data_IF_596560878510
#
_entry.id   IF_596560878510
#
_cell.length_a   1.000
_cell.length_b   1.000
_cell.length_c   1.000
_cell.angle_alpha   90.00
_cell.angle_beta   90.00
_cell.angle_gamma   90.00
#
_symmetry.space_group_name_H-M   'P 1'
#
loop_
_entity.id
_entity.type
_entity.pdbx_description
1 polymer ?
#
# COMPACT_ATOMS: atom_id res chain seq x y z
N UNK A 1 -22.47 17.88 -0.20
CA UNK A 1 -22.42 17.32 -1.01
C UNK A 1 -20.92 16.28 -1.22
N UNK A 2 -21.22 15.35 -2.49
CA UNK A 2 -20.35 14.24 -2.47
C UNK A 2 -19.30 13.73 -3.78
N UNK A 3 -18.92 13.00 -4.01
CA UNK A 3 -18.00 12.71 -5.35
C UNK A 3 -18.71 11.54 -5.46
N UNK A 4 -19.80 11.21 -5.40
CA UNK A 4 -20.34 10.22 -5.42
C UNK A 4 -21.73 10.19 -6.93
N UNK A 5 -21.41 10.08 -8.19
CA UNK A 5 -22.64 10.43 -9.05
C UNK A 5 -23.74 9.47 -8.79
N UNK A 6 -24.61 9.92 -9.04
CA UNK A 6 -25.99 9.12 -8.34
C UNK A 6 -27.15 9.48 -8.92
N UNK A 7 -26.58 10.73 -9.98
CA UNK A 7 -28.02 10.88 -11.33
C UNK A 7 -27.98 10.24 -12.86
N UNK A 8 -27.21 9.12 -12.72
CA UNK A 8 -26.59 8.40 -13.59
C UNK A 8 -25.98 9.11 -14.89
N UNK A 9 -25.23 10.11 -14.68
CA UNK A 9 -24.73 10.81 -15.64
C UNK A 9 -23.63 10.32 -16.19
N UNK A 10 -23.46 9.98 -17.42
CA UNK A 10 -22.18 9.87 -18.01
C UNK A 10 -21.14 10.95 -18.44
N UNK A 11 -20.16 10.82 -18.08
CA UNK A 11 -18.76 11.88 -18.68
C UNK A 11 -17.74 11.35 -18.56
N UNK A 12 -16.55 11.80 -19.55
CA UNK A 12 -15.84 11.04 -19.65
C UNK A 12 -14.54 10.87 -18.66
N UNK A 13 -14.75 12.29 -17.95
CA UNK A 13 -13.89 12.91 -16.70
C UNK A 13 -14.11 12.11 -15.65
N UNK A 14 -14.99 11.10 -15.25
CA UNK A 14 -15.59 10.34 -14.27
C UNK A 14 -14.80 8.74 -14.38
N UNK A 15 -14.29 8.52 -12.87
CA UNK A 15 -13.64 7.43 -12.23
C UNK A 15 -14.65 6.25 -12.28
N UNK A 16 -14.43 5.08 -12.77
CA UNK A 16 -15.74 4.21 -12.53
C UNK A 16 -14.61 2.91 -11.99
N UNK A 17 -15.66 2.33 -11.09
CA UNK A 17 -15.03 1.72 -10.51
C UNK A 17 -15.10 0.02 -11.17
N UNK A 18 -13.82 -1.07 -11.31
CA UNK A 18 -13.72 -1.89 -12.46
C UNK A 18 -14.67 -3.07 -12.45
N UNK A 19 -15.67 -3.39 -11.18
CA UNK A 19 -16.76 -4.41 -11.43
C UNK A 19 -18.35 -4.06 -11.37
N UNK A 20 -18.13 -3.06 -10.50
CA UNK A 20 -19.94 -2.29 -10.45
C UNK A 20 -20.50 -1.54 -10.87
N UNK A 21 -18.78 -0.51 -11.89
CA UNK A 21 -19.26 0.66 -12.72
C UNK A 21 -19.64 1.59 -11.48
N UNK A 22 -19.65 1.89 -10.53
CA UNK A 22 -19.79 2.47 -9.82
C UNK A 22 -18.99 4.14 -10.00
N UNK A 23 -19.73 5.28 -10.11
CA UNK A 23 -18.90 6.49 -11.06
C UNK A 23 -18.83 7.74 -9.76
N UNK A 24 -17.67 8.09 -9.75
CA UNK A 24 -17.08 9.34 -9.02
C UNK A 24 -16.76 10.50 -10.00
N UNK A 25 -17.08 11.29 -9.24
CA UNK A 25 -16.20 13.25 -10.44
C UNK A 25 -14.98 12.55 -10.20
N UNK A 26 -14.12 13.35 -11.46
CA UNK A 26 -13.11 13.89 -11.10
C UNK A 26 -12.47 14.40 -9.73
N UNK A 27 -10.81 14.26 -9.22
CA UNK A 27 -10.21 15.16 -8.31
C UNK A 27 -10.38 16.71 -8.95
N UNK A 28 -10.38 16.92 -9.86
CA UNK A 28 -10.50 18.43 -11.38
C UNK A 28 -11.42 18.97 -11.01
N UNK A 29 -12.88 17.86 -11.18
CA UNK A 29 -14.29 18.90 -10.91
C UNK A 29 -14.12 18.88 -9.59
N UNK A 30 -13.94 18.09 -8.24
CA UNK A 30 -14.51 18.02 -7.04
C UNK A 30 -13.24 17.09 -6.26
N UNK A 31 -12.49 18.08 -5.27
CA UNK A 31 -11.43 17.32 -4.48
C UNK A 31 -12.67 17.03 -2.96
N UNK A 32 -12.83 15.33 -2.66
CA UNK A 32 -13.43 15.23 -1.78
C UNK A 32 -12.97 15.16 0.00
N UNK A 33 -13.86 15.22 0.62
CA UNK A 33 -13.25 15.55 2.14
C UNK A 33 -12.53 14.35 2.25
N UNK A 34 -12.89 13.40 2.34
CA UNK A 34 -11.85 11.79 3.04
C UNK A 34 -10.59 12.02 2.09
N UNK A 35 -10.65 12.35 0.99
CA UNK A 35 -9.12 12.37 0.38
C UNK A 35 -8.15 13.59 1.06
N UNK A 36 -9.17 14.53 1.46
CA UNK A 36 -7.96 15.66 1.78
C UNK A 36 -7.38 15.41 3.48
N UNK A 37 -8.46 14.28 4.10
CA UNK A 37 -8.46 14.07 5.72
C UNK A 37 -7.47 13.15 5.40
N UNK A 38 -7.04 12.22 4.27
CA UNK A 38 -6.33 10.88 4.30
C UNK A 38 -4.75 11.64 4.09
N UNK A 39 -4.98 12.70 2.83
CA UNK A 39 -3.33 12.85 2.41
C UNK A 39 -2.94 13.45 3.96
N UNK A 40 -3.35 14.68 4.96
CA UNK A 40 -3.08 15.20 6.02
C UNK A 40 -2.41 14.30 6.94
N UNK A 41 -3.07 12.71 7.10
CA UNK A 41 -2.95 11.88 7.62
C UNK A 41 -1.83 11.05 7.73
N UNK A 42 -1.84 11.12 5.78
CA UNK A 42 -0.11 10.50 5.56
C UNK A 42 0.87 11.42 5.80
N UNK A 43 0.97 12.83 5.03
CA UNK A 43 1.91 13.60 5.40
C UNK A 43 2.35 13.96 6.86
N UNK A 44 1.25 13.41 8.40
CA UNK A 44 1.59 13.39 9.45
C UNK A 44 2.09 11.91 9.51
N UNK A 45 1.79 10.94 9.38
CA UNK A 45 2.70 9.79 9.46
C UNK A 45 4.35 9.74 8.80
N UNK A 46 4.23 10.63 7.67
CA UNK A 46 5.86 10.42 6.94
C UNK A 46 6.21 11.18 7.95
N UNK A 47 5.99 12.27 8.26
CA UNK A 47 6.98 13.34 9.65
C UNK A 47 7.05 12.36 10.52
N UNK A 48 6.37 11.36 11.02
CA UNK A 48 7.00 10.64 12.19
C UNK A 48 8.17 9.62 11.79
N UNK A 49 7.63 8.40 10.62
CA UNK A 49 8.68 7.98 10.03
C UNK A 49 10.31 8.40 10.10
N UNK A 50 9.99 9.51 9.43
CA UNK A 50 11.39 10.21 9.02
C UNK A 50 11.61 10.90 10.85
N UNK A 51 11.15 11.38 11.90
CA UNK A 51 11.34 11.52 13.19
C UNK A 51 12.27 9.97 13.95
N UNK A 52 11.38 8.94 13.53
CA UNK A 52 12.11 7.57 13.83
C UNK A 52 13.53 7.41 13.14
N UNK A 53 13.37 7.70 11.99
CA UNK A 53 14.40 7.19 11.18
C UNK A 53 15.88 7.86 11.81
N UNK A 54 15.50 9.43 12.01
CA UNK A 54 16.26 10.42 12.72
C UNK A 54 16.79 9.92 14.36
N UNK A 55 15.65 9.54 15.10
CA UNK A 55 15.94 9.17 16.48
C UNK A 55 16.89 7.68 16.38
N UNK A 56 16.49 6.90 15.23
CA UNK A 56 17.35 5.50 15.52
C UNK A 56 19.31 6.13 14.49
N UNK A 57 19.00 6.53 14.01
CA UNK A 57 20.51 7.11 13.40
C UNK A 57 21.43 8.02 14.73
N UNK A 58 20.61 8.50 15.62
CA UNK A 58 21.09 9.30 16.41
C UNK A 58 21.12 8.65 18.14
N UNK A 59 20.50 7.15 17.63
CA UNK A 59 20.91 5.95 19.33
C UNK A 59 19.71 6.80 19.93
N UNK A 60 18.81 7.53 20.06
CA UNK A 60 17.64 7.59 21.08
C UNK A 60 16.78 7.00 20.81
N UNK A 61 16.69 6.07 21.80
CA UNK A 61 15.68 4.88 21.79
C UNK A 61 14.36 5.50 22.45
N UNK A 62 14.32 5.89 23.28
CA UNK A 62 12.99 6.71 23.89
C UNK A 62 12.32 7.55 22.90
N UNK A 63 13.07 8.40 21.81
CA UNK A 63 12.24 8.91 20.93
C UNK A 63 12.16 8.08 19.71
N UNK A 64 13.01 6.95 19.59
CA UNK A 64 12.26 6.31 18.48
C UNK A 64 11.37 5.40 18.48
N UNK A 65 11.41 5.25 20.14
CA UNK A 65 10.39 3.76 20.35
C UNK A 65 8.88 5.09 20.58
N UNK A 66 8.72 6.27 20.92
CA UNK A 66 7.20 7.56 20.24
C UNK A 66 7.46 7.50 19.91
N UNK A 67 8.09 7.46 18.43
CA UNK A 67 7.93 7.98 17.13
C UNK A 67 7.58 6.79 16.12
N UNK A 68 7.93 5.70 16.50
CA UNK A 68 7.23 4.49 15.97
C UNK A 68 5.48 4.16 16.50
N UNK A 69 5.69 4.46 17.66
CA UNK A 69 4.09 4.45 17.91
C UNK A 69 2.90 5.17 17.66
N UNK A 70 3.52 6.75 17.49
CA UNK A 70 2.45 7.53 16.51
C UNK A 70 2.83 7.16 15.11
N UNK A 71 3.64 7.01 14.35
CA UNK A 71 2.92 6.53 12.82
C UNK A 71 2.49 5.43 13.07
N UNK A 72 2.12 4.18 13.63
CA UNK A 72 1.63 3.33 13.67
C UNK A 72 -0.15 3.74 14.50
N UNK A 73 0.12 4.47 15.52
CA UNK A 73 -1.45 5.11 15.45
C UNK A 73 -1.78 5.86 14.28
N UNK A 74 -1.42 6.57 13.81
CA UNK A 74 -1.85 7.15 12.65
C UNK A 74 -2.17 6.23 11.35
N UNK A 75 -1.37 5.10 11.57
CA UNK A 75 -1.41 3.72 10.11
C UNK A 75 -3.03 2.98 11.17
N UNK A 76 -3.13 3.13 12.09
CA UNK A 76 -4.49 2.53 12.54
C UNK A 76 -5.39 3.47 12.03
N UNK A 77 -5.51 4.85 12.15
CA UNK A 77 -6.37 5.56 12.58
C UNK A 77 -6.89 5.36 10.31
N UNK A 78 -6.09 6.09 10.10
CA UNK A 78 -5.88 5.59 8.22
C UNK A 78 -6.77 4.60 7.72
N UNK A 79 -6.40 3.26 8.08
CA UNK A 79 -7.08 2.19 7.94
C UNK A 79 -8.43 1.88 8.58
N UNK A 80 -8.76 2.26 9.22
CA UNK A 80 -10.36 2.72 9.98
C UNK A 80 -10.97 3.08 9.15
N UNK A 81 -11.09 4.53 8.28
CA UNK A 81 -11.57 5.07 7.46
C UNK A 81 -12.26 4.14 6.67
N UNK A 82 -11.80 3.11 6.00
CA UNK A 82 -12.30 1.88 5.17
C UNK A 82 -13.53 1.22 5.91
N UNK A 83 -13.08 0.40 7.23
CA UNK A 83 -14.34 0.45 8.13
C UNK A 83 -15.46 0.60 8.29
N UNK A 84 -14.88 2.55 8.34
CA UNK A 84 -16.33 3.25 8.73
C UNK A 84 -17.06 3.25 7.61
N UNK A 85 -16.91 2.99 6.15
CA UNK A 85 -17.13 2.85 4.97
C UNK A 85 -17.84 1.50 5.25
N UNK A 86 -17.39 0.63 5.34
CA UNK A 86 -17.60 -0.97 4.77
C UNK A 86 -18.63 -1.57 5.61
N UNK A 87 -18.25 -1.40 7.39
CA UNK A 87 -19.11 -1.81 7.72
C UNK A 87 -20.49 -1.45 7.94
N UNK A 88 -21.92 -2.09 7.93
CA UNK A 88 -23.13 -1.65 8.20
C UNK A 88 -23.59 -1.23 9.63
N UNK A 89 -22.55 -1.31 10.76
CA UNK A 89 -23.12 -0.92 11.65
C UNK A 89 -23.11 0.70 11.68
N UNK A 90 -22.42 1.42 11.14
CA UNK A 90 -21.99 3.00 10.95
C UNK A 90 -22.39 3.57 10.03
N UNK A 91 -22.84 5.02 10.81
CA UNK A 91 -23.66 6.13 10.41
C UNK A 91 -23.43 6.19 8.37
N UNK A 92 -22.09 6.32 8.65
CA UNK A 92 -21.62 6.88 7.03
C UNK A 92 -21.21 5.64 5.80
N UNK A 93 -21.91 4.45 6.24
CA UNK A 93 -21.48 3.39 5.07
C UNK A 93 -22.39 3.40 3.88
N UNK A 94 -21.45 2.96 2.98
CA UNK A 94 -22.02 3.23 2.07
C UNK A 94 -21.25 1.81 0.89
N UNK A 95 -22.51 0.92 0.51
CA UNK A 95 -21.85 -0.42 0.17
C UNK A 95 -21.01 -0.03 -1.20
N UNK A 96 -21.94 0.42 -1.89
CA UNK A 96 -21.28 1.18 -3.41
C UNK A 96 -19.06 1.37 -3.27
N UNK A 97 -19.58 2.23 -2.36
CA UNK A 97 -17.74 2.76 -1.84
C UNK A 97 -17.13 1.83 -1.04
N UNK A 98 -17.43 0.94 -0.43
CA UNK A 98 -16.57 -0.27 0.33
C UNK A 98 -16.28 -1.37 -1.02
N UNK A 99 -17.05 -1.45 -1.80
CA UNK A 99 -17.27 -2.54 -2.73
C UNK A 99 -15.91 -1.86 -3.74
N UNK A 100 -16.10 -0.36 -4.43
CA UNK A 100 -14.74 -0.08 -5.26
C UNK A 100 -14.01 0.04 -4.41
N UNK A 101 -13.50 0.38 -3.31
CA UNK A 101 -12.34 0.02 -2.60
C UNK A 101 -12.02 -0.91 -3.07
N UNK A 102 -12.43 -2.17 -2.51
CA UNK A 102 -11.99 -3.71 -2.62
C UNK A 102 -11.81 -4.20 -4.22
N UNK A 103 -12.48 -3.13 -5.11
CA UNK A 103 -12.39 -3.67 -6.89
C UNK A 103 -10.74 -3.11 -6.81
N UNK A 104 -11.09 -2.03 -6.45
CA UNK A 104 -9.51 -1.17 -6.90
C UNK A 104 -8.70 -1.75 -6.66
N UNK A 105 -8.81 -2.62 -5.56
CA UNK A 105 -7.23 -2.85 -4.48
C UNK A 105 -6.98 -4.42 -5.17
N UNK A 106 -7.61 -5.28 -5.40
CA UNK A 106 -8.13 -6.51 -6.39
C UNK A 106 -7.81 -6.04 -7.83
N UNK A 107 -8.33 -5.12 -8.53
CA UNK A 107 -7.80 -4.65 -9.69
C UNK A 107 -6.41 -4.27 -10.09
N UNK A 108 -5.98 -3.64 -9.43
CA UNK A 108 -4.40 -2.97 -9.05
C UNK A 108 -3.22 -4.56 -8.85
N UNK A 109 -3.40 -4.43 -7.77
CA UNK A 109 -2.92 -6.08 -7.50
C UNK A 109 -2.31 -6.93 -8.51
N UNK A 110 -3.65 -7.30 -9.34
CA UNK A 110 -3.59 -8.24 -10.81
C UNK A 110 -2.97 -7.82 -11.45
N UNK A 111 -2.63 -6.15 -11.86
CA UNK A 111 -2.13 -5.94 -12.90
C UNK A 111 -0.88 -5.39 -12.56
N UNK A 112 -0.74 -5.79 -11.24
CA UNK A 112 0.96 -5.18 -10.98
C UNK A 112 1.60 -6.65 -11.32
N UNK A 113 0.71 -7.88 -10.95
CA UNK A 113 0.98 -9.44 -10.44
C UNK A 113 1.27 -9.63 -12.47
N UNK A 114 0.34 -9.13 -13.10
CA UNK A 114 0.67 -9.49 -14.71
C UNK A 114 1.76 -8.49 -15.48
N UNK A 115 1.97 -7.75 -15.13
CA UNK A 115 3.32 -7.11 -15.10
C UNK A 115 4.61 -7.56 -14.67
N UNK A 116 4.51 -7.48 -13.53
CA UNK A 116 5.88 -8.18 -13.38
C UNK A 116 6.07 -9.93 -13.77
N UNK A 117 5.24 -10.54 -14.11
CA UNK A 117 5.40 -12.08 -14.66
C UNK A 117 5.80 -11.67 -15.92
N UNK A 118 5.18 -10.70 -17.01
CA UNK A 118 5.55 -10.40 -18.06
C UNK A 118 7.01 -9.05 -18.30
N UNK A 119 7.83 -9.20 -17.05
CA UNK A 119 9.02 -8.75 -16.63
C UNK A 119 9.63 -9.81 -16.89
N UNK A 120 9.51 -11.38 -17.08
CA UNK A 120 10.48 -12.11 -16.44
C UNK A 120 10.14 -12.75 -15.20
N UNK A 121 9.81 -12.05 -14.02
CA UNK A 121 9.77 -12.84 -12.67
C UNK A 121 8.68 -12.90 -11.98
N UNK A 122 8.88 -14.32 -12.01
CA UNK A 122 7.75 -15.16 -11.67
C UNK A 122 7.18 -14.69 -10.62
N UNK A 123 6.26 -14.24 -10.23
CA UNK A 123 4.86 -14.38 -8.60
C UNK A 123 5.09 -15.75 -7.88
N UNK A 124 5.18 -16.03 -6.85
CA UNK A 124 5.20 -17.55 -6.29
C UNK A 124 3.69 -16.98 -4.96
N UNK A 125 3.21 -15.87 -4.53
CA UNK A 125 2.52 -15.57 -3.45
C UNK A 125 2.10 -13.96 -4.00
N UNK A 126 0.74 -13.79 -3.57
CA UNK A 126 0.43 -12.40 -3.22
C UNK A 126 -0.48 -12.77 -2.18
N UNK A 127 -0.06 -11.35 -1.09
CA UNK A 127 -1.52 -11.18 -0.33
C UNK A 127 -1.84 -9.29 0.20
N UNK A 128 -3.11 -9.61 -0.68
CA UNK A 128 -3.80 -8.17 -0.78
C UNK A 128 -3.06 -7.03 -1.09
N UNK A 129 -2.03 -6.62 -0.69
CA UNK A 129 -1.24 -5.49 -0.32
C UNK A 129 0.13 -5.73 -1.11
N UNK A 130 0.60 -7.24 -1.26
CA UNK A 130 2.22 -7.27 -1.07
C UNK A 130 1.56 -8.59 -2.22
N UNK A 131 2.87 -8.47 -2.88
CA UNK A 131 3.35 -10.08 -3.64
C UNK A 131 4.71 -10.13 -3.41
N UNK A 132 5.08 -11.59 -3.76
CA UNK A 132 6.16 -12.39 -3.49
C UNK A 132 6.72 -13.06 -5.10
N UNK A 133 7.95 -12.48 -5.14
CA UNK A 133 8.46 -12.63 -6.30
C UNK A 133 9.74 -13.33 -5.91
N UNK A 134 9.92 -14.33 -6.87
CA UNK A 134 10.91 -15.16 -7.06
C UNK A 134 12.49 -14.71 -7.67
N UNK A 135 13.47 -14.41 -6.70
CA UNK A 135 14.46 -13.74 -7.16
C UNK A 135 15.14 -14.42 -8.31
N UNK A 136 15.80 -13.71 -9.14
CA UNK A 136 16.86 -14.59 -10.91
C UNK A 136 18.13 -14.62 -10.32
N UNK A 137 18.07 -15.47 -9.06
CA UNK A 137 19.16 -16.01 -8.37
C UNK A 137 19.26 -17.21 -8.78
N UNK A 138 20.65 -18.12 -8.55
CA UNK A 138 20.91 -19.49 -8.69
C UNK A 138 20.30 -20.19 -7.40
N UNK A 139 19.39 -21.51 -7.65
CA UNK A 139 18.66 -22.17 -6.92
C UNK A 139 19.60 -22.71 -5.47
N UNK A 140 20.65 -22.81 -5.53
CA UNK A 140 21.92 -22.91 -4.60
C UNK A 140 22.25 -21.56 -3.64
N UNK A 141 22.22 -20.69 -3.91
CA UNK A 141 22.06 -19.13 -3.47
C UNK A 141 21.39 -19.44 -2.00
N UNK A 142 22.54 -18.72 -0.80
CA UNK A 142 22.01 -18.77 0.58
C UNK A 142 21.00 -17.90 0.50
N UNK A 143 19.56 -18.18 0.84
CA UNK A 143 18.29 -16.97 0.88
C UNK A 143 18.50 -16.20 2.37
N UNK A 144 19.51 -16.99 3.84
CA UNK A 144 19.21 -15.85 4.92
C UNK A 144 21.45 -15.75 4.68
N UNK A 145 21.66 -14.20 5.54
CA UNK A 145 23.11 -14.20 5.29
C UNK A 145 23.93 -14.82 5.99
N UNK A 146 24.61 -15.50 5.42
CA UNK A 146 26.15 -16.67 5.90
C UNK A 146 26.93 -15.88 6.86
N UNK A 147 27.07 -16.56 7.99
CA UNK A 147 28.32 -16.01 8.64
C UNK A 147 29.30 -15.18 7.56
N UNK A 148 30.03 -14.70 7.67
CA UNK A 148 31.33 -14.06 6.92
C UNK A 148 32.21 -14.86 6.32
N UNK A 149 32.69 -16.00 7.16
CA UNK A 149 33.50 -16.97 7.14
C UNK A 149 32.90 -18.12 6.12
N UNK A 150 32.09 -18.30 6.04
CA UNK A 150 31.18 -19.52 5.19
C UNK A 150 31.68 -19.12 3.92
N UNK A 151 31.95 -20.67 3.26
CA UNK A 151 32.54 -20.03 1.74
C UNK A 151 30.72 -19.86 0.74
N UNK A 152 30.21 -19.86 1.23
CA UNK A 152 28.93 -19.50 0.53
C UNK A 152 28.64 -18.01 1.09
N UNK A 153 29.24 -17.16 1.61
CA UNK A 153 29.04 -15.82 1.59
C UNK A 153 29.48 -15.06 0.28
N UNK A 154 30.42 -15.74 -0.06
CA UNK A 154 30.83 -14.85 -1.41
C UNK A 154 29.67 -14.85 -2.35
N UNK A 155 28.45 -16.18 -2.84
CA UNK A 155 27.35 -15.98 -3.56
C UNK A 155 26.48 -15.54 -3.09
N UNK A 156 26.28 -15.63 -1.99
CA UNK A 156 24.87 -14.74 -1.02
C UNK A 156 25.58 -13.33 -1.46
N UNK A 157 26.44 -12.65 -1.09
CA UNK A 157 26.95 -11.37 -1.67
C UNK A 157 26.86 -11.06 -3.13
N UNK A 158 27.16 -12.03 -4.39
CA UNK A 158 26.61 -11.78 -5.46
C UNK A 158 25.62 -11.36 -6.29
N UNK A 159 24.42 -12.88 -4.97
CA UNK A 159 22.91 -12.42 -5.34
C UNK A 159 22.38 -11.37 -4.65
N UNK A 160 22.89 -10.82 -3.84
CA UNK A 160 21.96 -9.99 -3.03
C UNK A 160 22.27 -8.27 -4.19
N UNK A 161 23.26 -8.42 -4.59
CA UNK A 161 24.03 -7.19 -5.51
C UNK A 161 23.11 -7.13 -7.00
N UNK A 162 22.95 -8.40 -7.51
CA UNK A 162 21.90 -8.87 -8.59
C UNK A 162 20.42 -8.82 -8.43
N UNK A 163 20.52 -8.71 -7.37
CA UNK A 163 18.81 -8.84 -7.19
C UNK A 163 18.33 -6.98 -6.29
N UNK A 164 19.24 -6.47 -6.25
CA UNK A 164 19.10 -4.76 -5.38
C UNK A 164 19.69 -4.00 -6.46
#
# INVERSE_FOLDING_TARGET
STTLVRDGSENDSYNSSPTTNTRYRSSEERHGLVPRLLAQLMAQRDHYKAELKTANEAGDTDSAFLHDQLQYAVKILMNSFYGVFASSFYRFTHPDLGASITEWARHNIRSIITKVESDGYPVVYSDTDSIFVRAPVEKDSPINKPDKDSLVYADWKAAKVETL
#
